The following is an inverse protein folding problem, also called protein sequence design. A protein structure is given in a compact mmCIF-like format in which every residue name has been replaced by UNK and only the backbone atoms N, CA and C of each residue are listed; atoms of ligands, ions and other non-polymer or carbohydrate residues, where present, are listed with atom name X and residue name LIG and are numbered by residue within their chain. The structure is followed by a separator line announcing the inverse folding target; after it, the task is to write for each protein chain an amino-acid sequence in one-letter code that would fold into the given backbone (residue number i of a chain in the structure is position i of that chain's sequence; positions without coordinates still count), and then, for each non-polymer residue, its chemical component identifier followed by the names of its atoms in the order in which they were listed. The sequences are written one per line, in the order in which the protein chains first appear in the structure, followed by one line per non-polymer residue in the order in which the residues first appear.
data_IF_971353355921
#
_entry.id   IF_971353355921
#
_cell.length_a   1.000
_cell.length_b   1.000
_cell.length_c   1.000
_cell.angle_alpha   90.00
_cell.angle_beta   90.00
_cell.angle_gamma   90.00
#
_symmetry.space_group_name_H-M   'P 1'
#
loop_
_entity.id
_entity.type
_entity.pdbx_description
1 polymer ?
#
# COMPACT_ATOMS: atom_id res chain seq x y z
N UNK A 1 -61.60 14.24 32.70
CA UNK A 1 -60.18 14.94 32.48
C UNK A 1 -58.81 13.49 31.89
N UNK A 2 -59.07 13.27 30.85
CA UNK A 2 -58.39 12.35 30.15
C UNK A 2 -57.17 13.14 29.59
N UNK A 3 -56.13 12.70 30.17
CA UNK A 3 -54.54 12.72 29.97
C UNK A 3 -54.39 11.72 28.79
N UNK A 4 -54.13 12.19 27.61
CA UNK A 4 -53.37 11.91 26.24
C UNK A 4 -51.97 12.12 26.91
N UNK A 5 -51.08 11.22 27.04
CA UNK A 5 -49.51 11.06 27.16
C UNK A 5 -49.11 10.97 25.69
N UNK A 6 -49.08 11.66 24.68
CA UNK A 6 -48.40 11.60 23.57
C UNK A 6 -46.84 11.25 23.92
N UNK A 7 -46.01 9.84 23.57
CA UNK A 7 -45.44 9.35 23.21
C UNK A 7 -44.55 9.39 22.24
N UNK A 8 -43.34 10.80 22.14
CA UNK A 8 -42.67 11.13 20.84
C UNK A 8 -41.27 9.75 20.85
N UNK A 9 -42.13 8.58 19.55
CA UNK A 9 -40.55 8.14 19.91
C UNK A 9 -39.33 8.48 19.09
N UNK A 10 -38.54 9.26 19.28
CA UNK A 10 -37.22 9.53 18.50
C UNK A 10 -36.79 8.56 17.65
N UNK A 11 -36.89 7.96 16.61
CA UNK A 11 -35.97 6.77 15.90
C UNK A 11 -35.13 7.78 15.48
N UNK A 12 -34.03 7.35 16.05
CA UNK A 12 -32.16 7.28 15.84
C UNK A 12 -32.49 6.68 14.55
N UNK A 13 -32.05 7.19 13.54
CA UNK A 13 -31.15 6.67 12.54
C UNK A 13 -30.00 6.69 12.57
N UNK A 14 -29.56 5.51 12.77
CA UNK A 14 -28.11 5.18 12.59
C UNK A 14 -27.96 4.85 11.38
N UNK A 15 -26.81 6.25 11.10
CA UNK A 15 -26.07 6.52 9.85
C UNK A 15 -25.29 5.56 9.65
N UNK A 16 -25.10 4.06 8.85
CA UNK A 16 -23.98 3.75 8.97
C UNK A 16 -22.69 4.26 7.84
N UNK A 17 -21.87 5.00 8.73
CA UNK A 17 -20.79 5.36 7.55
C UNK A 17 -20.44 3.92 6.98
N UNK A 18 -20.71 3.34 6.09
CA UNK A 18 -19.88 2.50 5.47
C UNK A 18 -18.65 3.04 5.52
N UNK A 19 -17.46 2.38 5.83
CA UNK A 19 -15.89 3.34 5.56
C UNK A 19 -15.80 2.55 4.19
N UNK A 20 -15.73 3.89 3.43
CA UNK A 20 -15.15 3.28 1.50
C UNK A 20 -14.18 2.65 1.79
N UNK A 21 -14.83 1.34 1.13
CA UNK A 21 -13.74 0.29 0.93
C UNK A 21 -12.68 0.68 0.02
N UNK A 22 -11.65 0.53 0.10
CA UNK A 22 -10.26 0.92 -0.83
C UNK A 22 -10.12 -0.20 -1.81
N UNK A 23 -10.80 0.68 -2.95
CA UNK A 23 -10.96 -0.22 -4.41
C UNK A 23 -9.21 -0.61 -5.09
N UNK A 24 -8.53 -1.69 -5.12
CA UNK A 24 -7.83 -1.64 -5.47
C UNK A 24 -8.08 -2.63 -6.57
N UNK A 25 -6.87 -1.91 -8.26
CA UNK A 25 -7.34 -2.09 -9.60
C UNK A 25 -6.00 -2.18 -10.05
N UNK A 26 -5.93 -2.38 -10.90
CA UNK A 26 -4.72 -2.61 -12.58
C UNK A 26 -4.39 -1.26 -13.05
N UNK A 27 -5.59 -0.23 -12.92
CA UNK A 27 -5.36 1.44 -12.78
C UNK A 27 -4.54 2.33 -11.36
N UNK A 28 -4.89 1.42 -9.95
CA UNK A 28 -4.01 1.95 -9.29
C UNK A 28 -2.31 1.98 -9.27
N UNK A 29 -1.95 1.31 -10.19
CA UNK A 29 -0.30 0.78 -10.42
C UNK A 29 -0.32 1.58 -11.66
N UNK A 30 0.10 3.06 -11.85
CA UNK A 30 0.64 3.65 -12.97
C UNK A 30 2.54 3.83 -13.11
N UNK A 31 2.87 4.59 -13.96
CA UNK A 31 4.08 5.11 -14.05
C UNK A 31 4.86 5.27 -12.88
N UNK A 32 6.02 4.10 -12.16
CA UNK A 32 6.66 4.60 -10.99
C UNK A 32 7.07 5.83 -10.82
N UNK A 33 7.89 6.01 -11.78
CA UNK A 33 8.31 7.70 -11.95
C UNK A 33 8.01 9.06 -11.87
N UNK A 34 6.83 8.63 -12.15
CA UNK A 34 5.67 10.10 -11.69
C UNK A 34 5.34 9.92 -10.52
N UNK A 35 5.20 8.88 -9.25
CA UNK A 35 5.22 8.97 -7.76
C UNK A 35 6.28 9.40 -7.23
N UNK A 36 6.06 10.27 -6.32
CA UNK A 36 7.19 10.85 -5.00
C UNK A 36 7.89 9.70 -4.70
N UNK A 37 9.22 10.02 -4.93
CA UNK A 37 10.85 9.04 -4.42
C UNK A 37 11.13 9.50 -2.67
N UNK A 38 10.88 8.85 -2.31
CA UNK A 38 11.74 8.71 -0.86
C UNK A 38 13.30 7.38 -0.75
N UNK A 39 13.64 7.77 -0.61
CA UNK A 39 15.30 7.22 -1.17
C UNK A 39 14.95 6.08 -1.99
N UNK A 40 14.56 4.57 -2.08
CA UNK A 40 14.66 4.17 -3.72
C UNK A 40 13.06 3.78 -3.88
N UNK A 41 12.40 3.65 -2.62
CA UNK A 41 11.02 3.43 -3.34
C UNK A 41 10.14 4.87 -3.12
N UNK A 42 8.74 4.23 -4.23
CA UNK A 42 7.72 5.31 -4.43
C UNK A 42 7.15 5.47 -3.99
N UNK A 43 6.04 6.10 -3.59
CA UNK A 43 4.96 6.25 -2.64
C UNK A 43 3.93 7.02 -3.28
N UNK A 44 2.88 6.42 -2.86
CA UNK A 44 1.68 7.53 -3.71
C UNK A 44 0.25 7.38 -2.23
N UNK A 45 -0.50 7.77 -2.19
CA UNK A 45 -1.76 7.75 -1.46
C UNK A 45 -2.70 8.88 -1.99
N UNK A 46 -4.29 8.46 -2.53
CA UNK A 46 -5.03 8.93 -3.19
C UNK A 46 -5.67 10.80 -2.48
N UNK A 47 -5.05 10.36 -0.95
CA UNK A 47 -5.52 11.30 -0.17
C UNK A 47 -4.09 12.42 0.24
N UNK A 48 -3.95 13.84 -0.18
CA UNK A 48 -2.76 14.58 -0.70
C UNK A 48 -2.02 14.91 1.11
N UNK A 49 -2.89 14.88 2.36
CA UNK A 49 -2.58 14.93 3.44
C UNK A 49 -2.04 13.64 4.15
N UNK A 50 -2.58 12.31 3.63
CA UNK A 50 -2.08 10.96 3.94
C UNK A 50 -0.62 10.57 3.14
N UNK A 51 -0.64 11.27 2.10
CA UNK A 51 0.51 11.24 1.40
C UNK A 51 1.79 11.45 1.87
N UNK A 52 1.38 12.96 2.71
CA UNK A 52 2.52 13.41 2.99
C UNK A 52 3.11 12.86 4.72
N UNK A 53 1.80 12.06 5.32
CA UNK A 53 2.18 11.64 6.09
C UNK A 53 2.58 10.24 6.05
N UNK A 54 2.50 9.39 4.46
CA UNK A 54 3.02 8.31 4.42
C UNK A 54 4.36 8.55 4.13
N UNK A 55 4.86 9.66 3.72
CA UNK A 55 6.09 10.30 3.24
C UNK A 55 7.31 10.58 4.00
N UNK A 56 7.15 11.23 5.53
CA UNK A 56 7.46 11.19 6.84
C UNK A 56 7.42 9.98 7.63
N UNK A 57 6.87 9.03 7.84
CA UNK A 57 6.74 7.82 7.74
C UNK A 57 7.65 6.99 7.36
N UNK A 58 7.88 7.08 6.23
CA UNK A 58 9.06 6.39 5.64
C UNK A 58 10.62 7.38 5.55
N UNK A 59 10.25 8.36 5.42
CA UNK A 59 11.63 9.24 5.58
C UNK A 59 12.29 8.82 6.75
N UNK A 60 11.37 9.30 7.96
CA UNK A 60 12.15 9.53 9.60
C UNK A 60 12.39 8.07 10.00
N UNK A 61 12.08 6.84 9.15
CA UNK A 61 11.79 5.78 9.69
C UNK A 61 11.20 6.01 11.39
N UNK A 62 10.02 5.87 10.92
CA UNK A 62 9.07 6.32 13.04
C UNK A 62 8.58 4.85 13.21
N UNK A 63 9.39 4.26 14.30
CA UNK A 63 8.89 3.27 14.53
C UNK A 63 7.45 3.34 15.41
N UNK A 64 6.80 2.13 15.43
CA UNK A 64 5.13 1.90 15.59
C UNK A 64 4.11 2.74 15.34
N UNK A 65 4.35 3.34 13.89
CA UNK A 65 3.81 4.27 13.52
C UNK A 65 3.32 2.99 12.38
N UNK A 66 1.80 3.35 11.78
CA UNK A 66 1.24 2.89 10.96
C UNK A 66 0.74 3.78 10.12
N UNK A 67 1.32 3.13 8.88
CA UNK A 67 0.96 4.20 7.17
C UNK A 67 -0.72 4.18 7.18
N UNK A 68 -0.95 5.46 6.89
CA UNK A 68 -2.27 5.81 6.22
C UNK A 68 -3.09 4.67 5.68
N UNK A 69 -4.09 4.49 5.44
CA UNK A 69 -5.31 3.84 4.61
C UNK A 69 -4.82 3.78 2.90
N UNK A 70 -4.56 3.46 2.46
CA UNK A 70 -4.71 3.71 0.94
C UNK A 70 -3.21 3.89 0.71
N UNK A 71 -2.01 4.12 1.67
CA UNK A 71 -0.60 3.92 0.60
C UNK A 71 -0.13 2.59 0.20
N UNK A 72 0.47 3.21 -0.78
CA UNK A 72 0.73 2.22 -2.13
C UNK A 72 2.53 2.60 -2.12
N UNK A 73 3.00 1.66 -1.67
CA UNK A 73 4.44 1.55 -1.78
C UNK A 73 4.63 0.62 -3.05
N UNK A 74 5.66 0.86 -3.61
CA UNK A 74 6.31 0.15 -5.27
C UNK A 74 8.13 0.38 -4.76
N UNK A 75 9.24 -0.52 -4.44
CA UNK A 75 10.10 -0.26 -4.81
C UNK A 75 10.72 -0.66 -6.40
N UNK A 76 9.91 -1.84 -6.95
CA UNK A 76 10.13 -2.18 -8.51
C UNK A 76 8.92 -1.96 -9.01
N UNK A 77 8.44 -1.73 -10.51
CA UNK A 77 7.29 -1.65 -11.18
C UNK A 77 7.03 -3.06 -11.06
N UNK A 78 7.24 -4.11 -10.76
CA UNK A 78 6.46 -5.44 -10.71
C UNK A 78 6.13 -5.92 -9.64
N UNK A 79 6.17 -5.03 -8.38
CA UNK A 79 5.51 -5.41 -6.97
C UNK A 79 5.50 -4.50 -6.29
N UNK A 80 4.09 -4.06 -5.28
CA UNK A 80 3.77 -3.32 -4.74
C UNK A 80 2.99 -3.95 -3.29
N UNK A 81 3.03 -3.08 -2.25
CA UNK A 81 2.09 -3.03 -1.20
C UNK A 81 1.26 -2.10 -1.03
N UNK A 82 -0.16 -2.37 -0.76
CA UNK A 82 -0.95 -1.52 -0.31
C UNK A 82 -1.59 -1.47 1.10
N UNK A 83 -2.17 -0.63 2.21
CA UNK A 83 -2.38 -0.73 3.23
C UNK A 83 -3.80 -0.24 3.14
N UNK A 84 -3.96 -1.43 3.95
CA UNK A 84 -6.10 -1.28 4.15
C UNK A 84 -6.60 -1.04 5.15
N UNK A 85 -7.21 -1.29 5.64
CA UNK A 85 -7.42 -1.60 7.58
C UNK A 85 -7.26 -3.00 8.14
N UNK A 86 -6.40 -2.60 8.80
CA UNK A 86 -5.79 -4.48 9.92
C UNK A 86 -7.17 -5.46 9.59
N UNK A 87 -8.30 -4.98 9.86
CA UNK A 87 -8.96 -6.28 9.76
C UNK A 87 -8.90 -7.13 8.17
N UNK A 88 -8.71 -6.44 7.05
CA UNK A 88 -8.39 -7.07 5.81
C UNK A 88 -7.18 -7.95 5.69
N UNK A 89 -6.15 -7.74 6.43
CA UNK A 89 -5.18 -8.35 6.03
C UNK A 89 -4.19 -8.44 7.92
N UNK A 90 -5.24 -8.94 8.47
CA UNK A 90 -4.20 -9.02 10.09
C UNK A 90 -2.65 -9.77 9.95
N UNK A 91 -2.72 -10.46 8.95
CA UNK A 91 -1.01 -11.30 9.14
C UNK A 91 -0.25 -10.24 9.15
N UNK A 92 -0.48 -8.62 8.26
CA UNK A 92 0.50 -8.12 8.20
C UNK A 92 0.31 -6.74 7.94
N UNK A 93 -0.82 -6.74 9.39
CA UNK A 93 -1.46 -5.41 9.91
C UNK A 93 -2.04 -4.52 8.51
N UNK A 94 -2.95 -4.96 8.07
CA UNK A 94 -3.58 -4.10 6.70
C UNK A 94 -2.62 -4.37 5.90
N UNK A 95 -1.15 -4.83 5.43
CA UNK A 95 -0.93 -4.51 3.84
C UNK A 95 -1.09 -5.74 2.73
N UNK A 96 -1.57 -5.53 1.75
CA UNK A 96 -1.67 -6.75 0.86
C UNK A 96 -0.44 -6.28 0.18
N UNK A 97 0.51 -7.58 -0.57
CA UNK A 97 0.98 -7.58 -1.24
C UNK A 97 0.58 -7.56 -2.89
N UNK A 98 1.11 -7.36 -3.62
CA UNK A 98 1.00 -7.64 -5.61
C UNK A 98 2.33 -7.99 -6.01
N UNK A 99 1.83 -8.67 -6.94
CA UNK A 99 2.64 -9.24 -8.04
C UNK A 99 2.26 -8.75 -9.26
N UNK A 100 2.78 -7.50 -10.44
CA UNK A 100 2.23 -7.20 -11.21
C UNK A 100 3.28 -7.60 -12.46
N UNK A 101 1.94 -7.48 -13.61
CA UNK A 101 2.75 -7.61 -14.44
C UNK A 101 2.65 -6.22 -15.35
N UNK A 102 4.00 -5.80 -16.39
CA UNK A 102 3.64 -4.16 -16.76
C UNK A 102 4.09 -4.11 -18.19
N UNK A 103 3.03 -3.69 -18.99
CA UNK A 103 3.24 -3.13 -20.40
C UNK A 103 3.55 -1.61 -20.54
N UNK A 104 3.43 -1.77 -22.39
CA UNK A 104 3.40 -0.28 -22.26
C UNK A 104 1.52 0.33 -22.48
N UNK A 105 1.14 -1.07 -22.43
CA UNK A 105 -0.71 -1.24 -22.07
C UNK A 105 -0.96 -0.56 -20.80
N UNK A 106 -0.26 -1.10 -19.66
CA UNK A 106 -0.28 -0.93 -18.52
C UNK A 106 -0.09 -1.80 -17.42
N UNK A 107 -0.96 -1.72 -16.35
CA UNK A 107 -0.50 -2.84 -15.28
C UNK A 107 -1.85 -3.91 -15.49
N UNK A 108 -1.30 -5.14 -15.35
CA UNK A 108 -2.22 -6.32 -14.96
C UNK A 108 -1.73 -6.74 -13.71
N UNK A 109 -2.80 -7.40 -12.49
CA UNK A 109 -2.60 -7.68 -11.39
C UNK A 109 -2.38 -9.60 -11.66
N UNK A 110 -1.07 -9.97 -11.47
CA UNK A 110 -1.05 -11.43 -11.61
C UNK A 110 -1.58 -12.23 -10.28
N UNK A 111 -1.52 -11.88 -9.21
CA UNK A 111 -1.79 -12.09 -7.83
C UNK A 111 -1.34 -11.04 -6.85
N UNK A 112 -2.09 -11.36 -5.85
CA UNK A 112 -2.59 -10.46 -4.71
C UNK A 112 -2.71 -11.27 -3.15
N UNK A 113 -2.29 -10.77 -2.30
CA UNK A 113 -2.83 -11.04 -0.93
C UNK A 113 -1.81 -10.92 -0.13
N UNK A 114 -2.04 -11.62 1.17
CA UNK A 114 -0.62 -11.83 2.34
C UNK A 114 0.26 -13.23 1.76
N UNK A 115 -0.28 -14.01 0.61
CA UNK A 115 0.27 -15.57 0.33
C UNK A 115 1.40 -15.00 -0.71
N UNK A 116 1.30 -13.70 -1.35
CA UNK A 116 1.95 -13.26 -2.94
C UNK A 116 3.11 -13.76 -2.37
N UNK A 117 3.61 -14.77 -3.90
CA UNK A 117 5.59 -14.84 -3.90
C UNK A 117 6.12 -13.95 -4.33
N UNK A 118 7.25 -13.47 -4.06
CA UNK A 118 7.79 -12.62 -4.58
C UNK A 118 8.76 -13.34 -6.10
N UNK A 119 8.44 -12.89 -7.24
CA UNK A 119 8.55 -13.83 -8.49
C UNK A 119 10.42 -13.89 -8.62
N UNK A 120 11.12 -13.22 -7.99
CA UNK A 120 12.56 -13.89 -8.04
C UNK A 120 12.83 -14.28 -7.24
N UNK A 121 12.46 -13.79 -5.69
CA UNK A 121 13.08 -14.66 -4.55
C UNK A 121 12.34 -16.33 -4.64
N UNK A 122 11.37 -16.15 -4.55
CA UNK A 122 9.96 -17.64 -4.57
C UNK A 122 9.87 -17.66 -2.83
N UNK A 123 9.56 -16.85 -2.38
CA UNK A 123 9.65 -16.71 -0.89
C UNK A 123 8.11 -16.02 -0.74
N UNK A 124 7.50 -16.20 -0.21
CA UNK A 124 6.15 -15.16 0.74
C UNK A 124 6.88 -13.94 0.78
N UNK A 125 5.96 -12.72 -0.06
CA UNK A 125 6.19 -11.29 0.53
C UNK A 125 6.30 -11.08 2.11
N UNK A 126 5.44 -11.71 2.66
CA UNK A 126 5.06 -11.12 4.09
C UNK A 126 6.44 -12.03 4.84
N UNK A 127 7.01 -13.10 4.56
CA UNK A 127 8.03 -13.46 5.43
C UNK A 127 9.19 -12.84 5.30
N UNK A 128 9.12 -11.72 4.28
CA UNK A 128 10.34 -11.26 4.36
C UNK A 128 10.04 -9.60 4.82
N UNK A 129 8.91 -9.25 4.66
CA UNK A 129 8.43 -8.49 5.64
C UNK A 129 8.03 -8.61 7.26
N UNK A 130 7.51 -9.35 7.80
CA UNK A 130 7.64 -9.85 8.84
C UNK A 130 8.72 -9.25 9.80
N UNK A 131 9.77 -9.35 9.59
CA UNK A 131 10.93 -8.87 10.51
C UNK A 131 10.90 -7.18 10.57
N UNK A 132 9.92 -6.53 9.90
CA UNK A 132 9.79 -5.03 9.79
C UNK A 132 8.55 -4.53 10.91
N UNK A 133 8.15 -5.77 11.57
CA UNK A 133 6.64 -5.60 11.81
C UNK A 133 6.80 -4.21 12.82
N UNK A 134 7.94 -3.75 13.86
CA UNK A 134 7.96 -2.47 14.15
C UNK A 134 7.67 -1.44 13.65
N UNK A 135 8.19 -1.80 12.19
CA UNK A 135 8.44 -0.63 11.62
C UNK A 135 7.11 -0.49 10.11
N UNK A 136 5.70 -0.82 10.38
CA UNK A 136 4.59 -1.24 9.95
C UNK A 136 4.79 -2.32 8.77
N UNK A 137 5.50 -3.35 9.03
CA UNK A 137 6.46 -4.34 7.77
C UNK A 137 7.10 -3.57 6.47
N UNK A 138 7.33 -1.94 6.82
CA UNK A 138 8.13 -2.04 5.71
C UNK A 138 9.43 -2.10 5.65
N UNK A 139 9.62 -2.83 4.69
CA UNK A 139 11.50 -2.64 4.98
C UNK A 139 12.16 -2.33 4.17
N UNK A 140 13.38 -1.47 5.17
CA UNK A 140 14.15 -0.62 5.09
C UNK A 140 15.52 -0.86 5.84
N UNK A 141 16.97 -0.01 5.53
CA UNK A 141 18.19 -0.48 5.59
C UNK A 141 17.68 -0.32 7.92
N UNK A 142 18.25 -1.04 8.59
CA UNK A 142 17.91 -0.99 10.09
C UNK A 142 16.21 -1.41 10.07
N UNK A 143 15.44 -1.92 9.57
CA UNK A 143 14.26 -1.96 10.09
C UNK A 143 14.33 -3.97 10.23
N UNK A 144 15.32 -4.59 10.36
CA UNK A 144 15.36 -6.01 10.03
C UNK A 144 14.99 -6.82 9.04
N UNK A 145 14.89 -6.71 7.95
CA UNK A 145 14.72 -7.18 7.05
C UNK A 145 16.28 -7.37 6.59
N UNK A 146 16.34 -9.15 5.69
CA UNK A 146 17.13 -9.40 5.14
C UNK A 146 17.46 -8.07 4.13
N UNK A 147 18.61 -8.31 3.59
CA UNK A 147 19.51 -7.46 2.24
C UNK A 147 18.43 -8.32 1.26
N UNK A 148 18.00 -7.55 0.17
CA UNK A 148 17.50 -8.29 -1.14
C UNK A 148 19.01 -8.01 -2.12
N UNK A 149 19.16 -8.95 -2.65
CA UNK A 149 20.17 -9.03 -3.60
C UNK A 149 20.13 -8.13 -5.17
N UNK A 150 19.53 -6.98 -4.81
CA UNK A 150 20.16 -6.35 -5.78
C UNK A 150 20.36 -4.96 -5.13
N UNK A 151 21.16 -4.00 -5.82
CA UNK A 151 21.52 -2.69 -5.85
C UNK A 151 20.76 -1.57 -5.93
N UNK A 152 21.27 -0.12 -5.49
CA UNK A 152 20.50 0.75 -5.69
C UNK A 152 20.21 1.28 -7.24
N UNK A 153 21.45 1.39 -7.86
CA UNK A 153 21.34 1.25 -9.22
C UNK A 153 20.76 0.08 -9.90
N UNK A 154 20.44 -1.13 -9.37
CA UNK A 154 19.56 -1.94 -10.34
C UNK A 154 18.25 -1.75 -9.78
N UNK A 155 17.61 -1.08 -9.02
CA UNK A 155 16.63 -0.43 -8.38
C UNK A 155 16.38 0.62 -9.37
N UNK A 156 17.23 1.71 -9.78
CA UNK A 156 16.76 2.69 -10.30
C UNK A 156 17.03 2.69 -11.90
N UNK A 157 17.66 1.53 -12.60
CA UNK A 157 18.16 1.17 -13.98
C UNK A 157 15.88 0.22 -13.85
N UNK A 158 15.92 -0.20 -13.21
CA UNK A 158 14.18 -1.15 -12.96
C UNK A 158 13.36 -0.03 -12.98
N UNK A 159 13.50 1.01 -12.43
CA UNK A 159 12.09 1.89 -12.81
C UNK A 159 12.37 2.79 -13.65
N UNK A 160 13.71 2.86 -14.00
CA UNK A 160 13.95 3.71 -15.54
C UNK A 160 13.51 3.07 -17.28
N UNK A 161 13.25 1.38 -16.61
CA UNK A 161 12.70 0.66 -17.43
C UNK A 161 11.35 0.53 -17.84
N UNK A 162 10.80 1.35 -16.64
CA UNK A 162 8.88 0.83 -16.48
C UNK A 162 8.38 1.29 -17.68
N UNK A 163 7.50 0.23 -18.69
CA UNK A 163 7.25 0.41 -19.74
C UNK A 163 6.06 1.43 -19.58
N UNK A 164 5.24 1.52 -18.61
CA UNK A 164 4.43 2.65 -18.20
C UNK A 164 4.35 4.21 -18.37
N UNK A 165 5.62 4.65 -18.48
CA UNK A 165 6.33 5.78 -18.17
C UNK A 165 6.51 6.29 -19.45
N UNK A 166 6.43 5.15 -20.43
CA UNK A 166 6.54 5.66 -21.75
C UNK A 166 5.56 6.89 -22.53
N UNK A 167 5.99 8.06 -23.12
CA UNK A 167 5.03 9.23 -22.73
C UNK A 167 4.12 8.58 -24.79
N UNK A 168 2.73 7.94 -24.19
CA UNK A 168 2.00 7.83 -25.98
C UNK A 168 2.47 9.05 -26.77
N UNK A 169 2.70 9.52 -27.84
CA UNK A 169 3.56 9.94 -28.72
C UNK A 169 2.18 10.87 -29.12
#
# INVERSE_FOLDING_TARGET
MRYIASLLLCLYLAVNLSADDLVITEKSFGCVLELPKVRNTRIQNPDPEKLKEAIRIFRDSVPDKEYPKGTILQLIPTEAMVKHDRAAFPNSNGWEFFALKVSADGTTIQDRGDKVLNASLKKPCLECHAPAAKFDFVCEKGHGCAPIPVTDQQITAMQSADPRCKKKP
#
